data_IF_958446915555
#
_entry.id   IF_958446915555
#
_cell.length_a   1.000
_cell.length_b   1.000
_cell.length_c   1.000
_cell.angle_alpha   90.00
_cell.angle_beta   90.00
_cell.angle_gamma   90.00
#
_symmetry.space_group_name_H-M   'P 1'
#
loop_
_entity.id
_entity.type
_entity.pdbx_description
1 polymer ?
#
# COMPACT_ATOMS: atom_id res chain seq x y z
N UNK A 1 -9.32 -28.29 21.13
CA UNK A 1 -8.21 -28.58 20.80
C UNK A 1 -8.02 -27.93 19.44
N UNK A 2 -8.25 -26.73 19.33
CA UNK A 2 -8.68 -25.78 18.48
C UNK A 2 -7.33 -24.64 17.86
N UNK A 3 -6.92 -25.19 17.12
CA UNK A 3 -5.87 -23.65 16.60
C UNK A 3 -6.80 -22.91 15.45
N UNK A 4 -7.06 -21.91 15.63
CA UNK A 4 -7.70 -20.73 14.84
C UNK A 4 -6.91 -20.03 14.22
N UNK A 5 -7.04 -19.63 13.50
CA UNK A 5 -5.79 -19.00 12.73
C UNK A 5 -6.80 -17.12 13.32
N UNK A 6 -5.97 -16.66 13.91
CA UNK A 6 -6.09 -14.80 13.67
C UNK A 6 -5.03 -14.06 13.24
N UNK A 7 -5.44 -14.10 11.64
CA UNK A 7 -5.28 -13.49 10.41
C UNK A 7 -5.43 -11.78 10.61
N UNK A 8 -4.68 -11.21 12.22
CA UNK A 8 -4.71 -9.80 12.52
C UNK A 8 -3.83 -9.09 11.55
N UNK A 9 -4.30 -8.10 11.11
CA UNK A 9 -3.64 -7.12 9.58
C UNK A 9 -2.26 -6.54 10.55
N UNK A 10 -1.03 -7.40 10.15
CA UNK A 10 -0.10 -7.01 10.73
C UNK A 10 0.06 -6.09 10.05
N UNK A 11 0.65 -4.54 10.27
CA UNK A 11 1.49 -3.77 9.70
C UNK A 11 2.40 -4.27 8.77
N UNK A 12 2.38 -3.99 7.68
CA UNK A 12 3.50 -4.61 6.59
C UNK A 12 4.72 -3.62 6.82
N UNK A 13 5.56 -3.40 7.28
CA UNK A 13 6.23 -2.76 7.43
C UNK A 13 7.33 -3.96 6.91
N UNK A 14 8.10 -3.54 5.60
CA UNK A 14 9.09 -4.39 4.85
C UNK A 14 10.38 -3.63 5.52
N UNK A 15 11.14 -4.57 5.87
CA UNK A 15 12.61 -4.61 6.25
C UNK A 15 13.38 -3.57 5.65
N UNK A 16 12.55 -3.31 4.57
CA UNK A 16 13.53 -2.85 3.46
C UNK A 16 13.43 -1.38 3.77
N UNK A 17 12.77 -0.48 4.74
CA UNK A 17 11.93 0.24 5.46
C UNK A 17 12.90 1.48 6.44
N UNK A 18 14.18 0.69 7.44
CA UNK A 18 15.08 1.67 7.65
C UNK A 18 15.82 2.53 7.19
N UNK A 19 15.41 3.85 8.12
CA UNK A 19 16.14 5.29 7.85
C UNK A 19 17.59 5.30 7.46
N UNK A 20 18.25 5.16 6.78
CA UNK A 20 19.88 5.52 6.82
C UNK A 20 20.76 5.80 7.80
N UNK A 21 21.24 5.13 8.88
CA UNK A 21 21.82 6.08 9.92
C UNK A 21 22.43 7.41 9.58
N UNK A 22 22.08 8.54 10.46
CA UNK A 22 22.37 9.58 10.17
C UNK A 22 23.83 10.29 10.45
N UNK A 23 24.97 9.95 9.66
CA UNK A 23 26.34 9.80 10.27
C UNK A 23 26.65 11.49 9.54
N UNK A 24 27.36 12.34 10.24
CA UNK A 24 27.71 13.52 9.43
C UNK A 24 29.02 12.86 9.03
N UNK A 25 29.30 13.48 7.55
CA UNK A 25 30.90 13.00 6.85
C UNK A 25 31.13 14.05 6.88
N UNK A 26 31.98 15.48 7.34
CA UNK A 26 32.62 16.13 7.31
C UNK A 26 33.81 16.18 6.01
N UNK A 27 33.66 17.25 4.83
CA UNK A 27 34.14 17.48 3.79
C UNK A 27 35.74 17.22 4.07
N UNK A 28 36.15 16.31 3.51
CA UNK A 28 37.83 16.16 3.59
C UNK A 28 38.26 15.42 4.81
N UNK A 29 37.29 14.71 5.56
CA UNK A 29 37.73 13.77 7.03
C UNK A 29 37.36 12.36 6.61
N UNK A 30 38.38 11.47 6.82
CA UNK A 30 38.35 10.32 6.66
C UNK A 30 37.27 9.63 7.71
N UNK A 31 35.70 9.22 7.54
CA UNK A 31 34.54 8.73 8.55
C UNK A 31 34.41 6.98 8.43
N UNK A 32 34.41 6.16 9.58
CA UNK A 32 34.02 4.92 8.93
C UNK A 32 32.27 4.93 8.79
N UNK A 33 32.54 4.17 8.03
CA UNK A 33 30.50 3.91 7.47
C UNK A 33 29.80 2.37 8.46
N UNK A 34 29.47 2.98 9.24
CA UNK A 34 28.86 2.45 10.36
C UNK A 34 28.07 0.54 9.91
N UNK A 35 28.62 0.38 11.18
CA UNK A 35 28.18 -1.23 10.99
C UNK A 35 29.07 -1.69 10.04
N UNK A 36 30.39 -1.16 9.70
CA UNK A 36 31.67 -2.14 8.96
C UNK A 36 32.79 -2.90 9.74
N UNK A 37 33.09 -2.21 10.93
CA UNK A 37 34.21 -2.87 11.77
C UNK A 37 35.44 -2.46 11.39
N UNK A 38 35.07 -0.73 10.77
CA UNK A 38 36.81 -0.53 10.25
C UNK A 38 37.07 -0.97 9.10
N UNK A 39 36.08 -1.69 8.29
CA UNK A 39 36.27 -2.29 6.89
C UNK A 39 36.25 -1.18 6.01
N UNK A 40 35.48 0.01 6.19
CA UNK A 40 35.10 0.77 5.13
C UNK A 40 34.76 1.88 5.70
N UNK A 41 35.62 3.13 5.00
CA UNK A 41 35.64 4.78 5.49
C UNK A 41 35.52 5.12 4.17
N UNK A 42 34.53 6.47 3.94
CA UNK A 42 34.29 7.36 3.53
C UNK A 42 34.90 8.86 3.68
N UNK A 43 35.49 9.37 2.68
CA UNK A 43 35.76 10.60 2.95
C UNK A 43 35.25 11.45 1.86
N UNK A 44 34.19 12.55 1.89
CA UNK A 44 33.80 13.59 1.31
C UNK A 44 34.82 14.21 0.84
N UNK A 45 34.78 14.73 -0.93
CA UNK A 45 35.41 15.41 -1.51
C UNK A 45 34.88 16.56 -2.33
N UNK A 46 33.50 16.28 -2.79
CA UNK A 46 32.71 17.20 -3.04
C UNK A 46 31.44 17.06 -2.34
N UNK A 47 30.73 18.15 -1.73
CA UNK A 47 29.32 17.52 -0.89
C UNK A 47 28.12 17.67 -1.76
N UNK A 48 27.27 17.00 -2.20
CA UNK A 48 25.86 16.37 -2.59
C UNK A 48 25.07 17.10 -1.94
N UNK A 49 23.89 17.19 -2.05
CA UNK A 49 22.72 17.61 -2.18
C UNK A 49 21.53 16.76 -2.07
N UNK A 50 20.23 16.47 -1.35
CA UNK A 50 19.30 15.81 -1.56
C UNK A 50 19.10 14.86 -0.91
N UNK A 51 18.27 13.90 -1.51
CA UNK A 51 18.14 12.52 -0.53
C UNK A 51 19.66 11.55 -1.02
N UNK A 52 19.41 10.30 0.08
CA UNK A 52 20.60 9.32 -0.34
C UNK A 52 19.75 8.27 -0.73
N UNK A 53 20.61 7.51 -1.82
CA UNK A 53 20.22 6.18 -2.99
C UNK A 53 19.91 5.45 -1.57
N UNK A 54 18.29 4.56 -1.63
CA UNK A 54 17.60 3.51 -0.59
C UNK A 54 18.03 1.90 -1.70
N UNK A 55 18.48 1.33 -0.71
CA UNK A 55 18.21 -0.72 -0.99
C UNK A 55 16.88 -0.39 -2.22
N UNK A 56 17.44 -1.51 -2.69
CA UNK A 56 16.69 -1.53 -4.13
C UNK A 56 16.70 -0.36 -5.20
N UNK A 57 17.08 0.95 -5.22
CA UNK A 57 17.29 1.88 -5.74
C UNK A 57 18.42 1.36 -7.23
N UNK A 58 17.98 1.39 -8.64
CA UNK A 58 19.06 2.04 -9.52
C UNK A 58 19.82 3.33 -9.49
N UNK A 59 21.16 2.93 -8.74
CA UNK A 59 22.00 3.67 -8.80
C UNK A 59 22.95 4.63 -10.29
N UNK A 60 23.24 5.65 -10.63
CA UNK A 60 24.21 5.93 -11.79
C UNK A 60 25.30 6.74 -11.46
N UNK A 61 26.91 5.94 -11.05
CA UNK A 61 27.94 6.78 -10.65
C UNK A 61 29.02 6.67 -11.63
N UNK A 62 29.55 7.70 -11.43
CA UNK A 62 31.17 7.59 -12.48
C UNK A 62 32.30 6.90 -11.09
N UNK A 63 33.15 6.44 -11.29
CA UNK A 63 34.45 5.94 -10.61
C UNK A 63 35.75 6.04 -11.33
N UNK A 64 36.32 5.88 -10.34
CA UNK A 64 38.04 5.48 -10.43
C UNK A 64 38.27 4.79 -9.19
N UNK A 65 38.29 3.14 -9.74
CA UNK A 65 39.09 2.60 -8.74
C UNK A 65 40.69 1.81 -8.62
N UNK A 66 41.44 2.61 -7.58
CA UNK A 66 43.15 2.59 -7.47
C UNK A 66 43.22 1.78 -6.61
N UNK A 67 44.80 0.69 -6.60
CA UNK A 67 45.18 0.06 -5.74
C UNK A 67 45.84 1.59 -4.64
N UNK A 68 45.92 1.20 -3.38
CA UNK A 68 46.93 2.38 -2.18
C UNK A 68 48.17 3.30 -3.15
N UNK A 69 48.52 1.80 -4.14
CA UNK A 69 50.20 2.73 -4.48
C UNK A 69 49.41 3.69 -5.57
N UNK A 70 48.57 3.36 -5.63
CA UNK A 70 47.99 4.67 -6.89
C UNK A 70 47.77 4.14 -8.10
N UNK A 71 48.14 2.71 -8.22
CA UNK A 71 47.88 2.06 -9.53
C UNK A 71 46.20 2.03 -10.07
N UNK A 72 45.86 2.20 -11.27
CA UNK A 72 44.06 2.51 -11.35
C UNK A 72 44.29 1.06 -11.99
N UNK A 73 43.31 0.57 -11.51
CA UNK A 73 43.15 -0.93 -12.26
C UNK A 73 41.19 -1.04 -13.08
N UNK A 74 40.68 0.23 -12.98
CA UNK A 74 39.40 0.33 -13.75
C UNK A 74 38.72 1.70 -13.26
N UNK A 75 38.44 2.07 -14.20
CA UNK A 75 37.71 2.97 -14.37
C UNK A 75 36.23 3.66 -14.91
N UNK A 76 35.49 4.26 -14.57
CA UNK A 76 34.05 4.44 -15.69
C UNK A 76 34.47 5.57 -16.56
N UNK A 77 35.24 6.37 -16.06
CA UNK A 77 35.68 7.70 -16.74
C UNK A 77 36.45 7.48 -17.63
N UNK A 78 37.32 5.86 -18.37
CA UNK A 78 38.20 6.00 -18.97
C UNK A 78 37.14 5.24 -20.17
N UNK A 79 36.35 4.73 -20.17
CA UNK A 79 35.30 3.85 -20.74
C UNK A 79 34.31 4.76 -21.45
N UNK A 80 34.28 6.34 -20.90
CA UNK A 80 33.19 7.50 -21.41
C UNK A 80 31.77 7.20 -21.21
N UNK A 81 31.80 5.80 -20.14
CA UNK A 81 29.63 5.59 -19.61
C UNK A 81 29.80 5.46 -18.48
N UNK A 82 28.67 5.94 -17.91
CA UNK A 82 28.25 5.71 -16.45
C UNK A 82 28.52 4.48 -16.39
N UNK A 83 28.74 3.55 -14.79
CA UNK A 83 28.42 2.84 -14.03
C UNK A 83 27.05 2.64 -13.44
N UNK A 84 26.13 2.04 -13.77
CA UNK A 84 24.82 1.66 -13.11
C UNK A 84 24.57 0.21 -12.62
N UNK A 85 24.37 0.41 -11.14
CA UNK A 85 23.55 -0.92 -10.91
C UNK A 85 22.71 -0.43 -9.49
N UNK A 86 22.28 -2.03 -9.24
CA UNK A 86 20.95 -1.79 -8.22
C UNK A 86 21.49 -2.33 -6.68
N UNK A 87 21.73 -0.89 -6.07
CA UNK A 87 22.14 -0.71 -4.53
C UNK A 87 21.48 -2.01 -3.99
N UNK A 88 22.77 -2.83 -2.62
CA UNK A 88 21.79 -3.40 -1.77
C UNK A 88 21.32 -4.72 -2.08
N UNK A 89 21.81 -5.01 -3.58
CA UNK A 89 21.27 -6.15 -4.44
C UNK A 89 22.77 -7.51 -4.57
N UNK A 90 23.78 -7.17 -3.90
CA UNK A 90 25.03 -7.68 -4.21
C UNK A 90 25.86 -7.66 -5.85
N UNK A 91 25.44 -7.25 -6.73
CA UNK A 91 25.77 -6.96 -7.85
C UNK A 91 26.96 -5.91 -8.05
N UNK A 92 27.46 -5.47 -6.84
CA UNK A 92 28.89 -4.98 -6.72
C UNK A 92 29.51 -5.20 -5.48
N UNK A 93 30.74 -5.15 -4.86
CA UNK A 93 31.74 -5.22 -3.68
C UNK A 93 30.70 -4.59 -2.38
N UNK A 94 30.62 -5.25 -1.20
CA UNK A 94 30.28 -5.39 -0.47
C UNK A 94 30.22 -3.63 -0.09
N UNK A 95 31.26 -3.02 0.32
CA UNK A 95 32.17 -1.59 0.46
C UNK A 95 31.05 -0.44 -0.08
N UNK A 96 30.65 -0.61 -1.97
CA UNK A 96 30.08 0.10 -2.73
C UNK A 96 28.97 -0.12 -2.41
N UNK A 97 27.73 -1.47 -1.73
CA UNK A 97 26.96 -1.22 -1.07
C UNK A 97 26.13 -0.85 -0.18
N UNK A 98 27.40 -0.38 1.07
CA UNK A 98 27.20 0.53 2.09
C UNK A 98 28.06 1.78 1.73
N UNK A 99 28.67 1.73 1.23
CA UNK A 99 29.38 3.40 0.78
C UNK A 99 28.65 4.19 -0.18
N UNK A 100 28.12 3.94 -1.07
CA UNK A 100 26.79 4.88 -1.84
C UNK A 100 25.78 4.84 -1.65
N UNK A 101 25.24 3.82 -0.47
CA UNK A 101 24.40 4.00 0.36
C UNK A 101 23.71 5.26 0.92
N UNK A 102 25.01 5.84 1.21
CA UNK A 102 25.77 7.02 2.32
C UNK A 102 25.62 8.13 1.70
N UNK A 103 25.91 8.05 0.42
CA UNK A 103 26.16 9.23 -0.38
C UNK A 103 25.16 9.93 -1.30
N UNK A 104 24.95 11.21 -1.07
CA UNK A 104 24.29 12.29 -1.78
C UNK A 104 24.15 12.53 -3.31
N UNK A 105 23.37 12.80 -3.69
CA UNK A 105 23.29 13.64 -5.46
C UNK A 105 24.18 14.67 -5.64
N UNK A 106 25.09 14.40 -6.89
CA UNK A 106 26.23 15.04 -6.66
C UNK A 106 27.74 14.97 -5.79
N UNK A 107 27.51 14.67 -5.25
CA UNK A 107 28.79 14.02 -4.43
C UNK A 107 29.44 12.89 -4.70
N UNK A 108 30.55 13.30 -4.57
CA UNK A 108 32.34 12.74 -5.05
C UNK A 108 32.72 12.44 -3.38
N UNK A 109 33.14 11.12 -3.32
CA UNK A 109 33.43 10.56 -2.12
C UNK A 109 35.11 9.57 -2.68
N UNK A 110 35.38 9.46 -1.60
CA UNK A 110 36.45 8.31 -1.69
C UNK A 110 36.22 7.33 -1.03
N UNK A 111 35.45 6.29 -1.16
CA UNK A 111 35.69 4.83 -0.33
C UNK A 111 36.78 3.89 -0.31
N UNK A 112 37.80 4.09 0.86
CA UNK A 112 38.68 2.98 1.08
C UNK A 112 37.85 1.64 1.59
N UNK A 113 37.95 0.45 0.85
CA UNK A 113 37.40 -0.56 0.97
C UNK A 113 38.37 -1.55 1.47
N UNK A 114 38.32 -2.42 2.92
CA UNK A 114 39.16 -3.02 3.47
C UNK A 114 39.15 -4.47 2.59
N UNK A 115 39.74 -5.90 2.18
CA UNK A 115 39.39 -6.83 1.41
C UNK A 115 38.17 -7.24 1.89
N UNK A 116 37.84 -7.49 2.90
CA UNK A 116 36.32 -8.20 3.77
C UNK A 116 35.26 -7.37 2.91
N UNK A 117 35.49 -6.09 2.47
CA UNK A 117 34.19 -5.34 1.56
C UNK A 117 34.99 -4.86 0.50
N UNK A 118 36.01 -6.00 -0.78
CA UNK A 118 35.81 -6.09 -1.69
C UNK A 118 36.21 -7.30 -2.19
N UNK A 119 37.07 -7.56 -2.44
CA UNK A 119 37.55 -9.02 -2.93
C UNK A 119 38.05 -10.25 -2.24
N UNK A 120 38.37 -9.58 -0.82
CA UNK A 120 38.81 -10.88 0.12
C UNK A 120 40.45 -11.45 -0.56
N UNK A 121 40.56 -12.85 0.68
CA UNK A 121 42.00 -13.23 0.23
C UNK A 121 41.76 -13.90 -1.24
N UNK A 122 40.70 -14.08 -2.03
CA UNK A 122 40.78 -14.93 -3.50
C UNK A 122 41.61 -13.28 -4.67
N UNK A 123 41.43 -12.29 -4.15
CA UNK A 123 41.19 -11.35 -5.31
C UNK A 123 40.57 -10.99 -6.16
N UNK A 124 40.51 -10.28 -7.16
CA UNK A 124 40.79 -10.53 -8.33
C UNK A 124 41.62 -10.40 -9.51
N UNK A 125 42.52 -11.36 -10.39
CA UNK A 125 43.44 -11.27 -10.82
C UNK A 125 43.18 -11.35 -12.14
N UNK A 126 44.03 -10.60 -13.24
CA UNK A 126 45.67 -10.20 -12.57
C UNK A 126 45.40 -8.72 -11.97
N UNK A 127 44.52 -8.08 -11.97
CA UNK A 127 44.37 -6.31 -11.78
C UNK A 127 44.05 -6.22 -10.43
N UNK A 128 43.58 -6.98 -9.76
CA UNK A 128 43.59 -6.81 -7.64
C UNK A 128 44.42 -7.99 -7.28
N UNK A 129 45.04 -7.91 -6.29
CA UNK A 129 45.62 -8.88 -5.86
C UNK A 129 44.92 -9.37 -4.83
N UNK A 130 45.34 -10.26 -4.15
CA UNK A 130 44.66 -11.29 -2.95
C UNK A 130 44.77 -10.20 -1.49
N UNK A 131 43.88 -9.98 -0.79
CA UNK A 131 43.84 -9.44 0.41
C UNK A 131 44.03 -7.82 0.10
N UNK A 132 43.84 -7.28 -1.29
CA UNK A 132 43.70 -5.84 -1.62
C UNK A 132 43.10 -5.05 -0.64
N UNK A 133 43.76 -3.91 -0.63
CA UNK A 133 42.49 -2.71 0.18
C UNK A 133 42.55 -1.99 -0.97
N UNK A 134 41.27 -1.12 -1.37
CA UNK A 134 41.03 -0.39 -2.65
C UNK A 134 40.24 0.81 -2.50
N UNK A 135 41.22 1.95 -3.10
CA UNK A 135 40.18 3.06 -3.19
C UNK A 135 39.48 3.12 -4.65
N UNK A 136 38.25 3.63 -3.72
CA UNK A 136 37.19 3.84 -5.17
C UNK A 136 36.72 5.80 -5.06
N UNK A 137 37.78 6.56 -5.56
CA UNK A 137 37.01 7.80 -5.94
C UNK A 137 35.23 7.70 -6.95
N UNK A 138 34.19 7.92 -6.41
CA UNK A 138 32.88 7.87 -6.78
C UNK A 138 32.22 9.07 -6.52
N UNK A 139 31.81 9.29 -7.98
CA UNK A 139 30.71 10.34 -7.95
C UNK A 139 29.09 10.04 -8.06
N UNK A 140 28.17 9.99 -7.46
CA UNK A 140 27.20 9.81 -7.66
C UNK A 140 26.15 11.00 -8.66
N UNK A 141 25.94 10.47 -9.54
CA UNK A 141 24.99 11.54 -10.29
C UNK A 141 23.38 11.34 -9.92
N UNK A 142 23.27 10.02 -9.80
CA UNK A 142 21.51 9.82 -10.30
C UNK A 142 20.99 8.80 -9.74
N UNK A 143 20.23 8.67 -8.81
CA UNK A 143 19.49 7.22 -9.05
C UNK A 143 17.64 7.46 -8.61
N UNK A 144 17.18 6.11 -9.00
CA UNK A 144 15.62 5.66 -9.35
C UNK A 144 15.55 5.04 -8.24
N UNK A 145 14.20 4.86 -7.51
CA UNK A 145 13.54 3.76 -6.90
C UNK A 145 12.36 3.61 -7.79
N UNK A 146 12.47 2.71 -9.13
CA UNK A 146 10.87 2.84 -9.44
C UNK A 146 10.01 0.96 -8.91
N UNK A 147 9.08 1.11 -8.32
CA UNK A 147 8.10 0.43 -8.09
C UNK A 147 6.53 0.11 -8.88
N UNK A 148 6.68 -0.89 -8.82
CA UNK A 148 5.25 -1.23 -9.79
C UNK A 148 4.62 -1.32 -8.61
N UNK A 149 3.22 -0.02 -8.48
CA UNK A 149 2.12 -0.78 -7.46
C UNK A 149 1.34 -0.66 -7.98
N UNK A 150 1.07 -1.43 -9.18
CA UNK A 150 0.08 -1.94 -9.78
C UNK A 150 -0.81 -3.47 -9.07
N UNK A 151 -1.87 -3.45 -9.04
CA UNK A 151 -2.59 -4.90 -8.49
C UNK A 151 -1.67 -5.98 -9.20
N UNK A 152 -1.54 -5.68 -10.54
CA UNK A 152 -1.32 -7.31 -11.42
C UNK A 152 -0.01 -7.20 -11.71
N UNK A 153 1.07 -6.41 -10.77
CA UNK A 153 2.29 -6.52 -11.30
C UNK A 153 2.82 -6.13 -12.81
N UNK A 154 1.72 -5.38 -13.55
CA UNK A 154 2.55 -5.50 -14.99
C UNK A 154 2.85 -4.01 -15.41
N UNK A 155 3.50 -3.19 -14.52
CA UNK A 155 3.66 -2.18 -14.99
C UNK A 155 3.07 -0.79 -15.73
N UNK A 156 1.81 -1.19 -15.14
CA UNK A 156 1.05 -0.17 -15.71
C UNK A 156 0.90 0.96 -14.43
N UNK A 157 1.29 1.15 -13.42
CA UNK A 157 1.51 2.05 -12.32
C UNK A 157 2.67 2.13 -11.51
N UNK A 158 3.57 2.71 -12.17
CA UNK A 158 5.20 2.74 -12.07
C UNK A 158 5.48 3.60 -11.05
N UNK A 159 5.81 3.85 -9.42
CA UNK A 159 6.25 4.81 -8.86
C UNK A 159 7.37 5.21 -8.85
N UNK A 160 8.35 6.12 -8.62
CA UNK A 160 9.53 6.51 -8.64
C UNK A 160 9.64 7.31 -7.14
N UNK A 161 10.28 7.07 -6.34
CA UNK A 161 10.98 7.91 -5.19
C UNK A 161 11.48 9.40 -5.71
N UNK A 162 11.52 10.71 -5.44
CA UNK A 162 11.93 11.54 -5.57
C UNK A 162 12.81 12.04 -4.23
N UNK A 163 11.99 12.27 -3.05
CA UNK A 163 12.72 12.37 -1.78
C UNK A 163 11.69 11.13 -0.73
N UNK A 164 12.68 10.77 -0.01
CA UNK A 164 12.33 9.76 0.96
C UNK A 164 11.03 10.07 1.94
N UNK A 165 10.10 9.84 2.38
CA UNK A 165 9.51 10.12 3.64
C UNK A 165 10.01 9.89 5.05
N UNK A 166 9.80 10.32 5.96
CA UNK A 166 9.85 10.76 7.46
C UNK A 166 8.63 9.66 8.00
N UNK A 167 8.60 9.12 8.67
CA UNK A 167 7.95 8.11 9.59
C UNK A 167 7.63 7.17 8.83
N UNK A 168 6.98 5.65 9.56
CA UNK A 168 6.49 3.96 8.75
C UNK A 168 5.12 4.22 8.13
N UNK A 169 4.10 4.84 8.54
CA UNK A 169 2.71 5.29 8.31
C UNK A 169 2.82 5.77 6.84
N UNK A 170 1.90 4.55 6.39
CA UNK A 170 1.30 5.35 4.65
C UNK A 170 -0.16 5.82 5.41
N UNK A 171 -0.51 6.49 4.25
CA UNK A 171 -2.09 6.62 4.44
C UNK A 171 -2.91 5.22 4.15
N UNK A 172 -3.70 5.20 4.65
CA UNK A 172 -4.90 4.56 4.36
C UNK A 172 -6.52 5.58 4.71
N UNK A 173 -7.49 4.49 4.71
CA UNK A 173 -8.86 5.09 4.21
C UNK A 173 -9.21 5.85 5.49
N UNK A 174 -9.47 7.28 4.91
CA UNK A 174 -10.16 8.53 6.50
C UNK A 174 -8.37 9.05 6.69
N UNK A 175 -7.60 8.72 6.34
CA UNK A 175 -6.48 9.72 6.46
C UNK A 175 -6.59 11.31 5.69
N UNK A 176 -6.36 12.37 6.75
CA UNK A 176 -5.71 13.45 5.95
C UNK A 176 -4.72 13.61 5.56
N UNK A 177 -4.29 13.97 4.27
CA UNK A 177 -3.17 14.45 3.47
C UNK A 177 -3.08 15.63 2.78
N UNK A 178 -2.00 16.75 3.73
CA UNK A 178 -1.94 18.11 2.74
C UNK A 178 -0.80 17.54 1.52
N UNK A 179 -0.46 18.19 0.55
CA UNK A 179 0.49 18.20 -0.48
C UNK A 179 0.05 19.22 -1.44
N UNK A 180 1.37 19.22 -2.19
CA UNK A 180 1.43 19.89 -3.31
C UNK A 180 1.59 18.62 -4.60
N UNK A 181 0.67 18.64 -5.28
CA UNK A 181 0.22 17.70 -6.77
C UNK A 181 0.48 18.64 -7.94
N UNK A 182 1.10 17.95 -8.92
CA UNK A 182 1.40 17.97 -10.03
C UNK A 182 1.06 17.32 -11.02
N UNK A 183 0.43 17.38 -12.19
CA UNK A 183 0.19 16.75 -13.17
C UNK A 183 0.80 16.56 -14.34
N UNK A 184 1.38 15.39 -15.29
CA UNK A 184 1.50 15.88 -16.35
C UNK A 184 1.03 15.35 -17.09
N UNK A 185 1.31 15.23 -18.28
CA UNK A 185 0.86 14.37 -19.74
C UNK A 185 2.29 13.86 -20.10
N UNK A 186 2.45 12.46 -20.49
CA UNK A 186 3.29 11.73 -20.78
C UNK A 186 4.81 11.12 -19.84
N UNK A 187 5.67 11.05 -19.98
CA UNK A 187 6.86 10.75 -18.90
C UNK A 187 7.29 12.09 -18.40
N UNK A 188 7.70 12.15 -16.99
CA UNK A 188 8.09 13.10 -16.12
C UNK A 188 9.52 12.58 -16.07
N UNK A 189 10.53 13.47 -16.21
CA UNK A 189 12.43 13.54 -15.98
C UNK A 189 12.40 14.06 -14.74
N UNK A 190 11.99 13.34 -13.76
CA UNK A 190 12.63 14.40 -11.92
C UNK A 190 13.84 14.91 -12.44
N UNK A 191 15.36 14.52 -12.86
CA UNK A 191 16.21 14.82 -13.81
C UNK A 191 16.34 16.61 -14.58
N UNK A 192 14.93 16.43 -14.95
CA UNK A 192 15.04 17.73 -16.13
C UNK A 192 13.36 18.14 -15.87
N UNK A 193 13.08 18.72 -14.56
CA UNK A 193 11.80 19.08 -14.40
C UNK A 193 11.46 20.04 -15.05
N UNK A 194 12.67 20.88 -15.04
CA UNK A 194 12.25 22.13 -15.93
C UNK A 194 12.00 22.01 -17.50
N UNK A 195 12.05 20.85 -18.07
CA UNK A 195 11.60 20.43 -19.36
C UNK A 195 10.32 20.38 -19.70
N UNK A 196 9.67 19.58 -18.55
CA UNK A 196 8.39 19.54 -18.14
C UNK A 196 7.33 20.56 -17.64
N UNK A 197 6.06 20.89 -18.35
CA UNK A 197 5.15 21.86 -18.18
C UNK A 197 3.82 21.11 -17.44
N UNK A 198 3.88 21.48 -15.90
CA UNK A 198 2.30 20.28 -15.24
C UNK A 198 1.23 21.18 -16.23
N UNK A 199 0.13 19.81 -16.67
CA UNK A 199 -1.20 20.42 -16.99
C UNK A 199 -2.13 21.04 -15.87
N UNK A 200 -1.43 20.46 -14.47
CA UNK A 200 -2.40 20.83 -13.40
C UNK A 200 -1.77 21.18 -12.35
N UNK A 201 -1.76 22.14 -11.51
CA UNK A 201 -0.93 22.24 -10.08
C UNK A 201 -1.93 22.78 -8.79
N UNK A 202 -1.44 21.90 -7.62
CA UNK A 202 -2.85 22.29 -6.43
C UNK A 202 -1.78 22.40 -5.34
N UNK A 203 -1.58 23.29 -5.04
CA UNK A 203 -0.87 23.37 -3.65
C UNK A 203 -1.26 23.57 -2.36
N UNK A 204 -0.70 22.97 -1.39
CA UNK A 204 -1.17 22.76 0.11
C UNK A 204 -2.67 22.24 0.25
N UNK A 205 -3.11 21.28 -0.93
CA UNK A 205 -4.23 20.28 -1.32
C UNK A 205 -4.51 19.77 0.48
N UNK A 206 -5.06 19.77 0.74
CA UNK A 206 -6.37 18.94 2.31
C UNK A 206 -7.22 18.13 1.51
N UNK A 207 -6.60 16.88 1.69
CA UNK A 207 -7.78 15.57 0.99
C UNK A 207 -7.79 14.23 2.39
N UNK A 208 -8.65 13.80 2.13
CA UNK A 208 -9.45 12.88 2.85
C UNK A 208 -9.55 11.44 2.30
N UNK A 209 -7.96 10.29 2.42
CA UNK A 209 -8.09 9.76 1.51
C UNK A 209 -9.40 8.52 1.24
N UNK A 210 -10.09 8.31 0.20
CA UNK A 210 -11.02 7.23 0.01
C UNK A 210 -12.57 8.07 0.15
N UNK A 211 -12.20 9.45 0.70
CA UNK A 211 -13.93 10.18 0.89
C UNK A 211 -13.78 11.45 -0.21
N UNK A 212 -12.80 12.05 -0.20
CA UNK A 212 -12.44 12.90 -1.19
C UNK A 212 -12.64 11.90 -2.63
N UNK A 213 -13.02 12.96 -3.59
CA UNK A 213 -13.36 12.06 -5.00
C UNK A 213 -11.60 12.19 -5.49
N UNK A 214 -10.99 11.06 -5.64
CA UNK A 214 -9.57 11.27 -6.53
C UNK A 214 -10.10 10.44 -7.73
N UNK A 215 -8.97 10.43 -9.02
CA UNK A 215 -8.60 9.81 -9.70
C UNK A 215 -8.22 8.43 -9.18
N UNK A 216 -8.57 7.57 -9.66
CA UNK A 216 -8.91 5.77 -8.42
C UNK A 216 -6.66 5.66 -8.76
N UNK A 217 -6.01 5.77 -9.58
CA UNK A 217 -4.52 5.64 -9.70
C UNK A 217 -3.52 6.99 -8.70
N UNK A 218 -4.45 7.89 -8.63
CA UNK A 218 -4.27 8.81 -7.06
C UNK A 218 -4.17 8.05 -6.08
N UNK A 219 -5.17 7.92 -5.68
CA UNK A 219 -5.80 7.36 -4.53
C UNK A 219 -4.56 6.10 -4.20
N UNK A 220 -4.67 4.82 -5.49
CA UNK A 220 -3.88 3.74 -4.92
C UNK A 220 -1.96 4.12 -4.68
N UNK A 221 -1.98 5.53 -5.31
CA UNK A 221 -0.57 6.17 -5.29
C UNK A 221 -0.07 6.60 -3.85
N UNK A 222 -1.63 7.28 -3.49
CA UNK A 222 -1.12 7.90 -1.88
C UNK A 222 -0.90 6.93 -1.17
N UNK A 223 -1.56 5.39 -0.76
CA UNK A 223 -1.42 4.77 -0.10
C UNK A 223 -0.08 4.18 -0.20
N UNK A 224 0.92 4.41 -1.06
CA UNK A 224 1.92 3.83 -1.00
C UNK A 224 3.28 5.40 -0.47
N UNK A 225 2.91 6.07 -0.41
CA UNK A 225 3.58 7.41 -0.04
C UNK A 225 3.10 6.98 1.80
N UNK A 226 4.39 8.33 2.12
CA UNK A 226 4.62 8.60 3.37
C UNK A 226 4.85 10.11 3.93
N UNK A 227 4.64 10.61 5.45
CA UNK A 227 4.81 12.12 5.43
C UNK A 227 6.09 12.29 5.16
N UNK A 228 6.09 13.62 4.12
CA UNK A 228 6.87 14.32 4.04
C UNK A 228 8.16 13.84 2.81
N UNK A 229 7.32 12.98 2.00
CA UNK A 229 7.60 12.17 0.84
C UNK A 229 7.64 12.55 -0.33
N UNK A 230 8.36 12.72 -1.51
CA UNK A 230 7.87 13.08 -2.72
C UNK A 230 8.52 12.35 -3.69
N UNK A 231 7.07 11.84 -4.64
CA UNK A 231 7.58 10.70 -5.82
C UNK A 231 6.38 10.93 -6.69
N UNK A 232 7.06 10.66 -7.79
CA UNK A 232 6.17 10.48 -8.88
C UNK A 232 5.44 9.44 -9.61
N UNK A 233 4.32 9.32 -9.81
CA UNK A 233 4.06 8.01 -10.48
C UNK A 233 3.44 7.77 -11.98
N UNK A 234 3.60 7.45 -12.42
CA UNK A 234 3.22 7.18 -13.63
C UNK A 234 2.26 5.92 -13.87
N UNK A 235 1.07 6.60 -15.01
CA UNK A 235 0.32 6.07 -14.97
C UNK A 235 -0.45 5.74 -16.46
N UNK A 236 -0.39 4.29 -16.75
CA UNK A 236 0.03 4.16 -18.23
C UNK A 236 -1.39 4.24 -19.08
N UNK A 237 -1.57 4.72 -19.92
CA UNK A 237 -2.42 5.48 -20.75
C UNK A 237 -3.98 5.08 -20.85
N UNK A 238 -3.93 3.38 -20.72
CA UNK A 238 -5.15 2.31 -20.61
C UNK A 238 -5.98 2.30 -19.45
N UNK A 239 -5.12 2.78 -18.06
CA UNK A 239 -5.80 3.36 -17.20
C UNK A 239 -6.15 4.67 -16.81
N UNK A 240 -6.81 5.13 -17.40
CA UNK A 240 -7.03 6.16 -18.11
C UNK A 240 -7.70 6.88 -19.19
N UNK A 241 -8.50 5.94 -19.51
CA UNK A 241 -9.52 6.17 -21.19
C UNK A 241 -10.11 7.60 -21.15
N UNK A 242 -10.73 7.92 -19.97
CA UNK A 242 -12.07 8.98 -20.34
C UNK A 242 -11.12 10.29 -19.90
N UNK A 243 -11.07 11.57 -20.04
CA UNK A 243 -10.63 12.48 -19.55
C UNK A 243 -10.99 13.09 -17.79
N UNK A 244 -10.58 13.66 -17.21
CA UNK A 244 -10.98 13.64 -16.12
C UNK A 244 -10.37 15.81 -15.90
N UNK A 245 -11.58 16.40 -16.13
CA UNK A 245 -11.62 18.03 -16.41
C UNK A 245 -11.35 18.73 -15.16
N UNK A 246 -11.82 18.18 -13.92
CA UNK A 246 -11.13 18.72 -12.40
C UNK A 246 -9.52 18.47 -12.15
N UNK A 247 -9.04 17.49 -12.97
CA UNK A 247 -7.68 17.45 -12.63
C UNK A 247 -7.00 18.03 -13.98
N UNK A 248 -7.28 18.53 -15.15
CA UNK A 248 -7.31 18.88 -16.58
C UNK A 248 -6.70 17.83 -17.27
N UNK A 249 -6.94 16.30 -17.27
CA UNK A 249 -6.38 15.13 -17.55
C UNK A 249 -7.39 15.41 -18.94
N UNK A 250 -6.70 15.16 -20.46
CA UNK A 250 -7.48 14.86 -21.35
C UNK A 250 -7.53 13.58 -21.45
N UNK A 251 -8.52 13.19 -22.49
CA UNK A 251 -8.90 11.57 -22.82
C UNK A 251 -7.60 11.10 -23.29
N UNK A 252 -7.74 9.74 -23.44
CA UNK A 252 -6.30 9.23 -23.78
C UNK A 252 -6.17 8.95 -25.33
N UNK A 253 -7.36 9.01 -25.77
CA UNK A 253 -7.48 9.73 -27.65
C UNK A 253 -6.73 11.09 -27.66
N UNK A 254 -7.27 12.09 -26.86
CA UNK A 254 -6.81 13.23 -27.22
C UNK A 254 -5.18 13.88 -26.93
N UNK A 255 -4.63 12.81 -25.50
CA UNK A 255 -3.38 13.09 -25.13
C UNK A 255 -2.56 11.96 -26.15
N UNK A 256 -2.85 11.67 -27.67
CA UNK A 256 -1.97 10.58 -28.23
C UNK A 256 -1.75 9.47 -27.84
N UNK A 257 -2.52 8.63 -26.83
CA UNK A 257 -2.12 7.49 -25.86
C UNK A 257 -1.39 7.30 -25.19
N UNK A 258 -0.65 8.81 -24.83
CA UNK A 258 0.71 9.13 -23.57
C UNK A 258 -0.16 8.82 -22.49
N UNK A 259 0.84 8.31 -21.64
CA UNK A 259 0.60 8.58 -19.94
C UNK A 259 0.70 9.36 -19.52
N UNK A 260 -0.14 9.31 -18.18
CA UNK A 260 -0.57 10.54 -17.10
C UNK A 260 0.78 10.18 -16.18
N UNK A 261 1.90 11.28 -16.07
CA UNK A 261 2.40 11.16 -14.31
C UNK A 261 1.81 12.26 -13.45
N UNK A 262 1.53 12.10 -11.96
CA UNK A 262 1.40 12.72 -11.14
C UNK A 262 3.05 12.62 -10.18
N UNK A 263 3.25 14.20 -9.98
CA UNK A 263 4.26 14.02 -9.10
C UNK A 263 3.86 14.31 -7.97
N UNK A 264 3.55 14.07 -6.57
CA UNK A 264 3.01 14.50 -5.18
C UNK A 264 4.38 14.63 -4.10
N UNK A 265 4.07 15.73 -3.60
CA UNK A 265 4.89 15.98 -2.19
C UNK A 265 4.19 15.87 -0.91
N UNK A 266 3.82 15.17 -0.26
CA UNK A 266 2.93 15.10 0.86
C UNK A 266 3.84 15.97 2.18
N UNK A 267 3.08 17.21 2.17
CA UNK A 267 3.91 17.73 3.73
C UNK A 267 3.10 17.57 4.86
N UNK A 268 2.04 17.18 5.13
CA UNK A 268 1.14 17.01 6.00
C UNK A 268 0.53 15.09 6.15
N UNK A 269 1.03 14.40 7.18
CA UNK A 269 -0.57 13.19 7.18
C UNK A 269 -0.91 12.91 8.24
N UNK A 270 -1.84 13.20 8.69
CA UNK A 270 -2.67 12.62 10.00
C UNK A 270 -3.84 11.72 9.64
N UNK A 271 -4.39 10.44 11.07
CA UNK A 271 -5.21 9.84 10.84
C UNK A 271 -6.27 9.65 12.21
N UNK A 272 -6.93 9.37 12.43
CA UNK A 272 -7.86 9.64 13.64
C UNK A 272 -7.12 7.92 14.45
N UNK A 273 -6.95 8.33 15.43
CA UNK A 273 -6.85 6.49 15.87
C UNK A 273 -7.17 5.99 17.20
N UNK A 274 -8.05 4.76 16.91
CA UNK A 274 -9.07 4.33 17.77
C UNK A 274 -8.50 4.10 19.15
N UNK A 275 -7.32 4.08 19.55
CA UNK A 275 -6.43 4.15 20.81
C UNK A 275 -6.47 5.98 21.28
N UNK A 276 -6.55 6.49 20.33
CA UNK A 276 -7.09 8.10 21.12
C UNK A 276 -8.51 7.92 21.85
N UNK A 277 -8.50 6.83 22.31
CA UNK A 277 -10.29 7.42 22.89
C UNK A 277 -10.80 5.89 23.51
N UNK A 278 -11.22 6.60 24.39
CA UNK A 278 -12.07 5.20 25.63
C UNK A 278 -13.48 5.60 25.78
N UNK A 279 -14.44 4.50 26.51
CA UNK A 279 -14.98 4.94 26.88
C UNK A 279 -16.29 5.00 25.59
N UNK A 280 -17.57 5.91 26.36
CA UNK A 280 -18.68 6.42 25.20
C UNK A 280 -17.85 7.01 24.28
N UNK A 281 -16.61 7.98 24.70
CA UNK A 281 -16.34 8.51 23.34
C UNK A 281 -15.49 7.97 21.96
N UNK A 282 -15.34 6.69 22.59
CA UNK A 282 -14.66 5.46 21.54
C UNK A 282 -16.22 5.09 20.77
N UNK A 283 -17.21 4.66 21.48
CA UNK A 283 -18.54 4.51 20.74
C UNK A 283 -19.03 5.79 20.08
N UNK A 284 -18.70 6.48 20.18
CA UNK A 284 -19.44 7.86 19.48
C UNK A 284 -18.28 8.05 18.17
N UNK A 285 -17.20 7.88 18.01
CA UNK A 285 -16.86 8.07 17.02
C UNK A 285 -16.83 6.52 15.56
N UNK A 286 -17.40 5.27 16.71
CA UNK A 286 -17.67 4.28 16.05
C UNK A 286 -19.07 5.09 15.30
N UNK A 287 -20.10 5.64 16.02
CA UNK A 287 -21.48 5.98 15.20
C UNK A 287 -21.44 7.13 14.90
N UNK A 288 -20.53 7.86 14.26
CA UNK A 288 -20.06 9.52 13.41
C UNK A 288 -19.60 8.41 12.04
N UNK A 289 -18.71 7.30 12.28
CA UNK A 289 -18.28 6.89 10.76
C UNK A 289 -19.41 5.64 10.18
N UNK A 290 -20.63 5.42 11.34
CA UNK A 290 -21.68 4.24 10.88
C UNK A 290 -22.70 5.49 10.20
N UNK A 291 -23.13 6.23 10.65
CA UNK A 291 -23.61 7.34 10.44
C UNK A 291 -23.29 8.21 8.68
N UNK A 292 -21.82 8.29 8.57
CA UNK A 292 -21.10 8.71 7.19
C UNK A 292 -21.33 7.16 6.12
N UNK A 293 -21.08 6.22 6.66
CA UNK A 293 -21.63 4.82 5.84
C UNK A 293 -23.04 5.01 5.59
N UNK A 294 -24.32 5.33 6.59
CA UNK A 294 -25.47 5.73 5.80
C UNK A 294 -25.93 6.16 5.11
N UNK A 295 -25.09 7.42 5.18
CA UNK A 295 -24.86 8.67 3.96
C UNK A 295 -24.65 8.13 2.84
N UNK A 296 -23.36 7.38 2.87
CA UNK A 296 -22.39 6.77 1.58
C UNK A 296 -23.98 6.01 0.67
N UNK A 297 -24.26 5.20 1.60
CA UNK A 297 -24.79 4.09 0.74
C UNK A 297 -26.71 4.36 0.68
N UNK A 298 -27.07 5.46 1.10
CA UNK A 298 -28.57 6.37 0.17
C UNK A 298 -27.63 7.12 -0.88
N UNK A 299 -26.66 7.22 -1.05
CA UNK A 299 -26.25 8.13 -2.15
C UNK A 299 -25.95 7.02 -3.45
N UNK A 300 -26.08 5.61 -2.90
CA UNK A 300 -26.39 4.38 -3.56
C UNK A 300 -24.48 3.98 -3.84
N UNK A 301 -23.36 4.81 -3.31
CA UNK A 301 -21.99 4.84 -3.26
C UNK A 301 -21.93 3.48 -2.22
N UNK A 302 -21.88 2.42 -2.54
CA UNK A 302 -21.52 1.06 -1.73
C UNK A 302 -20.39 0.37 -1.03
N UNK A 303 -19.31 0.83 -1.67
CA UNK A 303 -17.69 1.08 -1.96
C UNK A 303 -17.84 2.06 -0.93
N UNK A 304 -18.04 3.23 -0.83
CA UNK A 304 -17.82 4.29 0.28
C UNK A 304 -18.31 4.06 1.38
N UNK A 305 -19.41 3.01 1.92
CA UNK A 305 -20.70 2.55 2.50
C UNK A 305 -19.90 1.56 3.68
N UNK A 306 -19.08 0.50 2.73
CA UNK A 306 -18.64 -0.87 3.42
C UNK A 306 -16.70 -0.39 4.20
N UNK A 307 -16.26 0.32 3.21
CA UNK A 307 -15.11 1.42 3.82
C UNK A 307 -15.21 2.21 5.31
N UNK A 308 -16.36 2.70 5.18
CA UNK A 308 -16.77 3.43 6.38
C UNK A 308 -17.22 2.55 7.51
N UNK A 309 -18.21 1.35 7.33
CA UNK A 309 -19.02 0.68 8.12
C UNK A 309 -17.33 -0.46 8.43
N UNK A 310 -16.91 -0.62 7.84
CA UNK A 310 -15.49 -1.43 8.65
C UNK A 310 -14.26 -0.73 9.12
N UNK A 311 -14.56 0.60 9.07
CA UNK A 311 -13.90 1.88 9.64
C UNK A 311 -14.35 2.09 11.05
N UNK A 312 -15.80 2.49 11.20
CA UNK A 312 -16.44 2.09 12.37
C UNK A 312 -16.33 0.54 13.42
N UNK A 313 -16.45 -0.47 12.95
CA UNK A 313 -15.66 -1.77 13.81
C UNK A 313 -14.43 -1.70 13.90
N UNK A 314 -13.65 -0.81 13.24
CA UNK A 314 -11.87 -0.81 14.55
C UNK A 314 -12.17 0.41 15.74
N UNK A 315 -13.47 0.84 15.79
CA UNK A 315 -13.49 1.33 16.99
C UNK A 315 -14.31 0.87 18.03
N UNK A 316 -15.25 -0.21 17.30
CA UNK A 316 -16.32 -0.64 18.37
C UNK A 316 -16.48 -2.14 18.33
N UNK A 317 -15.53 -2.71 17.07
CA UNK A 317 -15.62 -3.87 17.01
C UNK A 317 -15.35 -4.92 18.30
N UNK A 318 -14.40 -4.81 18.74
CA UNK A 318 -13.81 -5.67 20.56
C UNK A 318 -14.52 -4.88 21.37
N UNK A 319 -14.61 -5.61 22.56
CA UNK A 319 -15.05 -4.94 23.88
C UNK A 319 -13.42 -4.55 24.52
N UNK A 320 -12.69 -4.97 24.43
CA UNK A 320 -10.87 -4.87 24.61
C UNK A 320 -11.35 -3.18 24.78
N UNK A 321 -11.35 -2.75 25.78
CA UNK A 321 -11.40 -1.17 25.80
C UNK A 321 -12.61 -0.08 26.55
N UNK A 322 -13.69 -1.30 26.48
CA UNK A 322 -14.64 -0.93 27.18
C UNK A 322 -15.14 -1.20 28.58
N UNK A 323 -14.87 -0.69 29.56
CA UNK A 323 -15.79 -0.83 31.01
C UNK A 323 -17.12 -1.75 30.97
N UNK A 324 -17.31 -2.36 31.96
CA UNK A 324 -19.12 -3.62 31.85
C UNK A 324 -19.85 -2.65 31.53
N UNK A 325 -19.88 -1.16 31.74
CA UNK A 325 -21.25 -0.22 32.00
C UNK A 325 -21.42 -0.06 30.95
N UNK A 326 -20.22 0.03 29.76
CA UNK A 326 -20.72 0.84 28.09
C UNK A 326 -20.54 -0.33 27.47
N UNK A 327 -20.71 -1.25 27.85
CA UNK A 327 -20.61 -2.36 26.56
C UNK A 327 -21.77 -2.79 26.05
N UNK A 328 -22.94 -2.78 27.27
CA UNK A 328 -24.57 -2.91 27.15
C UNK A 328 -24.63 -2.42 25.06
N UNK A 329 -24.26 -0.80 25.13
CA UNK A 329 -24.25 0.56 24.52
C UNK A 329 -23.59 0.08 23.17
N UNK A 330 -21.92 0.07 23.42
CA UNK A 330 -21.07 -0.58 22.69
C UNK A 330 -21.75 -1.84 21.88
N UNK A 331 -22.37 -2.84 22.01
CA UNK A 331 -22.88 -4.00 21.64
C UNK A 331 -23.89 -3.04 20.61
N UNK A 332 -24.87 -2.09 21.27
CA UNK A 332 -26.49 -1.90 20.20
C UNK A 332 -25.80 -1.28 19.31
N UNK A 333 -24.51 -0.03 19.17
CA UNK A 333 -24.51 0.23 17.82
C UNK A 333 -23.16 -0.62 16.88
N UNK A 334 -22.84 -1.38 17.60
CA UNK A 334 -21.99 -3.21 17.04
C UNK A 334 -22.88 -3.79 16.00
N UNK A 335 -24.28 -4.10 16.44
CA UNK A 335 -24.76 -4.82 16.02
C UNK A 335 -25.64 -4.01 14.83
N UNK A 336 -25.54 -2.48 14.91
CA UNK A 336 -26.12 -2.06 13.47
C UNK A 336 -25.35 -1.97 12.77
N UNK A 337 -23.79 -1.52 13.17
CA UNK A 337 -22.83 -1.29 11.76
C UNK A 337 -22.90 -2.69 11.24
N UNK A 338 -22.50 -3.95 11.92
CA UNK A 338 -22.38 -5.12 11.45
C UNK A 338 -24.00 -5.57 10.69
N UNK A 339 -25.00 -5.20 10.98
CA UNK A 339 -26.12 -5.25 10.06
C UNK A 339 -25.90 -4.65 8.77
N UNK A 340 -25.92 -3.25 8.54
CA UNK A 340 -25.27 -2.25 7.79
C UNK A 340 -24.54 -2.77 7.18
N UNK A 341 -23.33 -3.34 7.39
CA UNK A 341 -21.83 -3.91 6.66
C UNK A 341 -22.54 -4.91 5.90
N UNK A 342 -23.42 -6.04 6.51
CA UNK A 342 -23.81 -7.56 5.88
C UNK A 342 -24.61 -6.55 5.06
N UNK A 343 -26.04 -6.36 4.90
CA UNK A 343 -26.10 -5.48 4.03
C UNK A 343 -25.44 -4.80 2.70
N UNK A 344 -24.93 -4.06 2.66
CA UNK A 344 -23.82 -3.54 1.47
C UNK A 344 -23.09 -4.46 0.93
N UNK A 345 -22.17 -5.49 1.89
CA UNK A 345 -21.92 -6.56 1.19
C UNK A 345 -22.74 -7.77 0.50
N UNK A 346 -23.89 -8.18 0.30
CA UNK A 346 -24.69 -8.89 -0.33
C UNK A 346 -25.40 -8.19 -1.39
N UNK A 347 -25.15 -6.73 -1.36
CA UNK A 347 -25.46 -5.58 -2.68
C UNK A 347 -24.06 -5.35 -3.25
N UNK A 348 -23.01 -6.03 -2.96
CA UNK A 348 -21.78 -6.31 -3.66
C UNK A 348 -21.49 -7.77 -3.98
N UNK A 349 -22.69 -8.53 -4.02
CA UNK A 349 -22.54 -9.97 -4.09
C UNK A 349 -21.26 -10.55 -3.17
N UNK A 350 -20.69 -10.52 -2.32
CA UNK A 350 -19.65 -11.14 -0.91
C UNK A 350 -20.32 -11.57 -0.35
N UNK A 351 -21.29 -12.45 -1.05
CA UNK A 351 -22.52 -13.23 0.25
C UNK A 351 -21.35 -14.06 1.54
N UNK A 352 -19.80 -14.20 1.09
CA UNK A 352 -19.37 -15.28 2.21
C UNK A 352 -18.90 -13.53 3.64
N UNK A 353 -18.18 -12.90 3.46
CA UNK A 353 -18.27 -11.84 3.99
C UNK A 353 -19.57 -11.69 4.52
N UNK A 354 -20.96 -11.59 3.85
CA UNK A 354 -22.45 -10.75 4.22
C UNK A 354 -22.51 -12.06 5.04
N UNK A 355 -22.51 -13.33 5.14
CA UNK A 355 -23.01 -14.65 6.07
C UNK A 355 -21.90 -14.40 7.01
N UNK A 356 -21.09 -13.70 7.21
CA UNK A 356 -19.70 -13.90 8.59
C UNK A 356 -20.38 -13.16 9.60
N UNK A 357 -20.75 -11.59 9.08
CA UNK A 357 -21.66 -10.54 9.70
C UNK A 357 -22.46 -10.68 10.33
N UNK A 358 -23.28 -11.58 9.29
CA UNK A 358 -24.93 -12.23 9.63
C UNK A 358 -24.72 -12.50 10.99
N UNK A 359 -23.96 -13.74 10.92
CA UNK A 359 -23.23 -14.76 12.03
C UNK A 359 -23.06 -13.87 13.80
N UNK A 360 -22.47 -12.82 13.33
CA UNK A 360 -21.65 -12.23 14.27
C UNK A 360 -22.45 -11.19 14.81
N UNK A 361 -23.50 -10.86 14.26
CA UNK A 361 -24.80 -10.06 14.74
C UNK A 361 -25.75 -11.09 15.39
N UNK A 362 -26.08 -12.68 15.02
CA UNK A 362 -26.34 -13.16 15.90
C UNK A 362 -26.20 -13.60 16.70
N UNK A 363 -24.66 -13.38 17.04
CA UNK A 363 -24.14 -13.73 18.64
C UNK A 363 -24.37 -13.07 19.62
N UNK A 364 -24.71 -11.63 19.04
CA UNK A 364 -24.98 -11.13 20.00
C UNK A 364 -26.41 -10.47 20.32
N UNK A 365 -27.43 -10.81 18.99
CA UNK A 365 -29.06 -10.94 18.68
C UNK A 365 -29.31 -11.86 18.23
N UNK A 366 -29.97 -13.37 18.49
CA UNK A 366 -29.92 -14.35 18.15
C UNK A 366 -30.86 -14.12 17.20
N UNK A 367 -32.33 -13.19 17.92
CA UNK A 367 -33.83 -13.21 17.19
C UNK A 367 -33.53 -11.76 16.44
N UNK A 368 -32.50 -11.36 15.93
CA UNK A 368 -31.91 -10.52 14.62
C UNK A 368 -32.91 -11.04 13.56
N UNK A 369 -34.21 -10.42 13.30
CA UNK A 369 -34.65 -10.87 11.76
C UNK A 369 -34.19 -10.70 10.70
N UNK A 370 -33.36 -9.49 10.61
CA UNK A 370 -33.10 -9.12 9.47
C UNK A 370 -31.67 -9.27 9.58
N UNK A 371 -31.19 -10.07 10.33
CA UNK A 371 -29.78 -11.00 10.27
C UNK A 371 -29.87 -12.22 9.66
N UNK A 372 -30.95 -12.64 10.28
CA UNK A 372 -31.68 -14.15 9.85
C UNK A 372 -31.57 -14.08 8.34
N UNK A 373 -32.21 -12.62 7.82
CA UNK A 373 -32.58 -12.71 6.63
C UNK A 373 -31.57 -12.45 5.76
N UNK A 374 -30.77 -11.79 5.91
CA UNK A 374 -29.34 -11.48 5.21
C UNK A 374 -28.52 -12.65 5.28
N UNK A 375 -28.52 -13.22 5.97
CA UNK A 375 -27.76 -14.79 6.45
C UNK A 375 -28.27 -15.63 5.56
N UNK A 376 -29.95 -15.84 5.21
CA UNK A 376 -30.59 -16.46 4.03
C UNK A 376 -30.09 -15.97 2.88
N UNK A 377 -30.25 -14.70 2.75
CA UNK A 377 -29.94 -14.11 0.95
C UNK A 377 -28.35 -14.86 1.03
N UNK A 378 -27.32 -14.55 1.91
CA UNK A 378 -26.03 -14.87 1.71
C UNK A 378 -26.02 -16.38 1.37
N UNK A 379 -26.66 -17.23 2.25
CA UNK A 379 -26.22 -18.42 2.28
C UNK A 379 -26.95 -19.08 0.42
N UNK A 380 -27.79 -18.35 0.40
CA UNK A 380 -28.54 -18.63 -0.88
C UNK A 380 -27.47 -18.41 -2.47
N UNK A 381 -27.12 -17.16 -2.12
CA UNK A 381 -25.96 -16.88 -3.06
C UNK A 381 -24.49 -17.94 -2.96
N UNK A 382 -24.61 -18.46 -2.05
CA UNK A 382 -23.45 -19.31 -1.48
C UNK A 382 -23.77 -21.11 -1.79
N UNK A 383 -24.74 -21.17 -2.24
CA UNK A 383 -25.92 -22.49 -2.65
C UNK A 383 -26.12 -23.19 -1.42
N UNK A 384 -26.23 -22.73 -0.36
CA UNK A 384 -26.45 -22.99 1.11
C UNK A 384 -27.76 -23.32 1.23
N UNK A 385 -28.85 -24.10 0.66
CA UNK A 385 -30.32 -23.56 0.64
C UNK A 385 -30.78 -24.14 2.13
N UNK A 386 -30.60 -25.56 2.40
CA UNK A 386 -30.59 -26.08 3.97
C UNK A 386 -30.32 -25.22 5.13
N UNK A 387 -29.73 -24.24 5.00
CA UNK A 387 -28.97 -23.44 5.96
C UNK A 387 -30.12 -22.25 6.01
N UNK A 388 -29.93 -21.87 4.46
CA UNK A 388 -31.05 -20.57 4.55
C UNK A 388 -32.64 -20.89 4.80
N UNK A 389 -32.78 -21.86 4.49
CA UNK A 389 -34.38 -22.65 5.01
C UNK A 389 -34.59 -22.61 6.40
N UNK A 390 -33.41 -23.28 7.07
CA UNK A 390 -32.94 -23.25 8.47
C UNK A 390 -33.64 -21.43 9.14
N UNK A 391 -32.25 -20.68 8.23
CA UNK A 391 -32.28 -18.95 8.83
C UNK A 391 -34.10 -18.63 8.69
N UNK A 392 -34.64 -19.01 7.23
CA UNK A 392 -35.96 -18.45 7.68
C UNK A 392 -36.74 -19.05 8.15
N UNK A 393 -36.94 -20.05 8.40
CA UNK A 393 -38.08 -21.20 9.30
C UNK A 393 -38.08 -20.33 10.79
N UNK A 394 -36.61 -19.89 11.48
CA UNK A 394 -36.40 -18.60 12.45
C UNK A 394 -37.16 -17.62 12.19
N UNK A 395 -36.73 -17.28 11.20
CA UNK A 395 -37.50 -15.51 11.13
C UNK A 395 -39.12 -15.68 11.05
N UNK A 396 -39.95 -16.89 10.40
CA UNK A 396 -41.40 -17.42 10.77
C UNK A 396 -41.83 -17.71 11.80
N UNK A 397 -40.85 -18.28 12.50
CA UNK A 397 -41.19 -18.57 14.30
C UNK A 397 -40.96 -17.14 14.90
N UNK A 398 -40.49 -16.56 14.52
CA UNK A 398 -40.72 -14.63 15.58
C UNK A 398 -41.93 -14.05 14.43
N UNK A 399 -41.79 -13.91 13.73
CA UNK A 399 -42.47 -13.22 12.72
C UNK A 399 -43.61 -13.92 11.83
N UNK A 400 -44.60 -14.69 12.04
CA UNK A 400 -44.79 -15.82 11.43
C UNK A 400 -45.57 -14.53 10.00
N UNK A 401 -46.12 -13.63 10.30
CA UNK A 401 -46.78 -13.04 9.10
C UNK A 401 -45.77 -12.15 7.67
N UNK A 402 -44.63 -12.39 7.72
CA UNK A 402 -43.45 -11.89 7.22
C UNK A 402 -43.37 -12.22 5.78
N UNK A 403 -44.34 -11.38 5.02
CA UNK A 403 -44.40 -11.41 3.38
C UNK A 403 -42.89 -11.88 2.85
N UNK A 404 -42.09 -11.31 3.35
CA UNK A 404 -40.62 -11.56 2.55
C UNK A 404 -39.82 -12.60 3.00
N UNK A 405 -40.30 -12.84 4.30
CA UNK A 405 -39.46 -14.41 4.47
C UNK A 405 -40.55 -15.18 3.99
N UNK A 406 -41.69 -15.47 3.53
CA UNK A 406 -42.15 -16.63 3.01
C UNK A 406 -42.08 -16.37 1.77
N UNK A 407 -41.67 -15.42 1.27
CA UNK A 407 -41.53 -15.21 -0.43
C UNK A 407 -40.03 -15.67 -0.77
N UNK A 408 -39.21 -15.40 0.44
CA UNK A 408 -37.45 -16.32 0.31
C UNK A 408 -37.54 -17.58 0.17
N UNK A 409 -38.51 -18.03 1.47
CA UNK A 409 -38.49 -19.73 1.72
C UNK A 409 -39.36 -20.21 0.24
N UNK A 410 -40.09 -19.89 -0.43
CA UNK A 410 -40.41 -20.60 -1.77
C UNK A 410 -39.57 -20.60 -2.69
N UNK A 411 -38.56 -19.89 -3.01
CA UNK A 411 -37.43 -19.54 -3.99
C UNK A 411 -36.47 -20.73 -3.34
N UNK A 412 -35.56 -20.35 -2.37
CA UNK A 412 -34.78 -21.40 -1.73
C UNK A 412 -35.30 -22.61 -1.92
N UNK A 413 -36.45 -23.27 -1.87
CA UNK A 413 -36.92 -24.33 -1.97
C UNK A 413 -37.13 -25.03 -3.39
N UNK A 414 -37.27 -23.73 -4.60
CA UNK A 414 -37.09 -23.94 -5.69
C UNK A 414 -35.96 -24.60 -6.37
N UNK A 415 -35.05 -23.91 -5.97
CA UNK A 415 -33.33 -23.68 -6.62
C UNK A 415 -32.97 -24.84 -5.65
N UNK A 416 -33.22 -25.13 -4.78
CA UNK A 416 -33.03 -26.61 -3.78
C UNK A 416 -33.38 -27.69 -5.25
N UNK A 417 -34.63 -28.04 -5.23
CA UNK A 417 -35.13 -29.10 -6.13
C UNK A 417 -34.59 -28.87 -7.48
N UNK A 418 -34.43 -28.07 -7.99
CA UNK A 418 -33.75 -27.72 -9.54
C UNK A 418 -32.29 -28.31 -9.50
N UNK A 419 -31.59 -28.06 -8.08
CA UNK A 419 -30.10 -28.57 -8.31
C UNK A 419 -30.38 -29.67 -8.03
N UNK A 420 -31.40 -30.61 -7.53
CA UNK A 420 -31.64 -32.02 -6.99
C UNK A 420 -31.39 -32.32 -8.56
N UNK A 421 -32.79 -32.22 -9.17
CA UNK A 421 -33.05 -32.83 -10.62
C UNK A 421 -31.49 -32.55 -11.51
N UNK A 422 -30.91 -31.57 -11.60
CA UNK A 422 -29.89 -31.87 -12.13
C UNK A 422 -28.79 -32.75 -11.92
N UNK A 423 -28.29 -33.08 -10.81
CA UNK A 423 -27.74 -33.55 -9.87
C UNK A 423 -27.53 -35.07 -10.45
N UNK A 424 -29.53 -35.21 -9.98
CA UNK A 424 -30.16 -36.55 -10.52
C UNK A 424 -30.03 -37.25 -12.17
N UNK A 425 -29.82 -36.05 -12.98
CA UNK A 425 -29.64 -36.02 -14.25
C UNK A 425 -28.27 -36.20 -14.61
N UNK A 426 -27.53 -35.19 -14.30
CA UNK A 426 -26.34 -35.59 -14.32
C UNK A 426 -25.29 -36.95 -13.75
N UNK A 427 -25.88 -37.56 -12.95
CA UNK A 427 -25.69 -39.37 -12.08
C UNK A 427 -26.05 -40.12 -13.27
N UNK A 428 -27.17 -39.98 -13.73
CA UNK A 428 -27.99 -40.86 -14.25
C UNK A 428 -26.89 -41.04 -16.08
N UNK A 429 -27.17 -39.53 -16.37
CA UNK A 429 -26.01 -40.40 -17.63
C UNK A 429 -24.62 -40.55 -17.46
N UNK A 430 -23.76 -40.29 -16.21
CA UNK A 430 -22.68 -40.75 -15.59
C UNK A 430 -22.68 -42.77 -16.44
N UNK A 431 -23.66 -43.00 -15.21
CA UNK A 431 -24.06 -44.29 -15.17
C UNK A 431 -24.85 -45.30 -16.11
N UNK A 432 -25.12 -44.24 -17.27
CA UNK A 432 -25.30 -45.19 -18.97
C UNK A 432 -24.37 -45.09 -19.79
#
# INVERSE_FOLDING_TARGET
MSDQLTDSAASTASDDSQPPMEVLYPLNEEVEVPGTDGGLYKTVLVEGAGSQPVKGAKVTVHYVGTLLDGTKFDSSRDRGDYFEFTLGRGQVIKGWDKGVATMRIGEKALLKCSPEYAYGAAGSPPSIPANATLLFEVELFHWTREVDISAAKDKSLMMSVLKDGIDYENPDFESSVTMDLYIYVGDFDPANKEKHTPVKVMSGWNVVVGVTSLPPQLEVFLYKMRKQEAAACRVRSDLICDAAPEFAIPSSADRGHGDVTYVVEISELSRVKTYDFTGEAKIAEGEKRKNSGNDAFKAGKLDLAERFYRRAMEFIGEDYGFDDAVKPECHRVRISVMGNLAQVLLMRNKHTDSAEFSRKVLGLDANNTKALFRLAKAQDGLQEWEEAIKCVDSILTIEPGNADAVSLKAHLKQEQRAFDQKQKSMFKKMFS
#
